data_IF_946796732244
#
_entry.id   IF_946796732244
#
_cell.length_a   1.000
_cell.length_b   1.000
_cell.length_c   1.000
_cell.angle_alpha   90.00
_cell.angle_beta   90.00
_cell.angle_gamma   90.00
#
_symmetry.space_group_name_H-M   'P 1'
#
loop_
_entity.id
_entity.type
_entity.pdbx_description
1 polymer ?
#
# COMPACT_ATOMS: atom_id res chain seq x y z
N UNK A 1 4.02 -3.47 20.87
CA UNK A 1 2.91 -4.94 20.40
C UNK A 1 3.37 -4.60 18.99
N UNK A 2 3.59 -6.30 18.65
CA UNK A 2 4.02 -6.71 17.28
C UNK A 2 2.77 -6.84 16.34
N UNK A 3 3.02 -5.54 15.57
CA UNK A 3 2.33 -5.42 14.54
C UNK A 3 2.55 -6.15 13.45
N UNK A 4 2.03 -7.32 13.60
CA UNK A 4 2.51 -8.73 12.51
C UNK A 4 1.70 -8.61 11.20
N UNK A 5 2.16 -8.82 10.15
CA UNK A 5 1.05 -9.12 8.81
C UNK A 5 0.30 -10.21 8.94
N UNK A 6 -1.11 -9.71 9.33
CA UNK A 6 -2.16 -10.79 9.15
C UNK A 6 -1.83 -12.08 8.83
N UNK A 7 -2.12 -13.40 9.06
CA UNK A 7 -1.83 -14.62 8.63
C UNK A 7 -3.00 -14.58 6.74
N UNK A 8 -3.98 -13.89 7.32
CA UNK A 8 -5.10 -13.99 6.23
C UNK A 8 -4.35 -13.44 4.53
N UNK A 9 -3.87 -12.73 4.65
CA UNK A 9 -3.12 -11.94 3.70
C UNK A 9 -2.05 -12.90 2.82
N UNK A 10 -1.34 -14.14 3.47
CA UNK A 10 -0.70 -15.24 2.76
C UNK A 10 -1.31 -16.14 2.79
N UNK A 11 -3.12 -16.17 2.70
CA UNK A 11 -3.42 -17.29 1.94
C UNK A 11 -3.85 -17.49 0.66
N UNK A 12 -3.78 -18.31 -0.46
CA UNK A 12 -3.31 -18.59 -1.87
C UNK A 12 -5.33 -18.61 -2.35
N UNK A 13 -5.94 -18.48 -1.26
CA UNK A 13 -7.57 -18.82 -1.99
C UNK A 13 -8.18 -17.75 -1.71
N UNK A 14 -9.10 -17.03 -2.38
CA UNK A 14 -10.16 -15.92 -2.43
C UNK A 14 -10.55 -16.24 -1.35
N UNK A 15 -10.84 -14.98 -0.29
CA UNK A 15 -11.93 -15.31 0.56
C UNK A 15 -13.10 -14.55 0.06
N UNK A 16 -14.75 -14.76 0.91
CA UNK A 16 -15.65 -14.24 0.47
C UNK A 16 -15.51 -12.36 1.29
N UNK A 17 -14.99 -11.95 2.01
CA UNK A 17 -14.60 -10.60 2.07
C UNK A 17 -13.81 -10.16 1.40
N UNK A 18 -12.85 -11.06 0.73
CA UNK A 18 -12.09 -10.53 -0.65
C UNK A 18 -12.82 -9.87 -1.21
N UNK A 19 -13.98 -10.38 -2.02
CA UNK A 19 -14.79 -10.55 -3.07
C UNK A 19 -15.36 -9.22 -2.67
N UNK A 20 -16.53 -9.21 -1.77
CA UNK A 20 -17.01 -7.92 -1.02
C UNK A 20 -16.30 -7.01 -0.75
N UNK A 21 -14.93 -6.62 -0.38
CA UNK A 21 -14.41 -5.66 -0.51
C UNK A 21 -13.25 -4.87 -1.96
N UNK A 22 -14.12 -5.86 -2.81
CA UNK A 22 -13.32 -5.95 -4.40
C UNK A 22 -13.58 -4.82 -4.70
N UNK A 23 -14.96 -4.01 -4.67
CA UNK A 23 -16.10 -3.11 -5.58
C UNK A 23 -14.81 -1.58 -4.96
N UNK A 24 -15.04 -1.65 -3.32
CA UNK A 24 -13.85 -0.62 -3.03
C UNK A 24 -12.62 -0.08 -3.37
N UNK A 25 -11.67 -1.51 -3.37
CA UNK A 25 -10.76 -1.50 -3.83
C UNK A 25 -10.55 -0.96 -5.43
N UNK A 26 -11.42 -1.04 -6.38
CA UNK A 26 -11.04 -0.15 -7.76
C UNK A 26 -11.22 0.68 -7.47
N UNK A 27 -12.60 1.54 -7.05
CA UNK A 27 -13.05 2.78 -6.34
C UNK A 27 -11.57 3.56 -6.22
N UNK A 28 -10.85 3.04 -4.71
CA UNK A 28 -9.58 3.82 -3.89
C UNK A 28 -8.78 3.64 -5.23
N UNK A 29 -8.46 2.29 -6.43
CA UNK A 29 -7.68 2.29 -7.77
C UNK A 29 -7.74 3.60 -8.52
N UNK A 30 -9.12 3.61 -8.74
CA UNK A 30 -9.27 5.23 -9.81
C UNK A 30 -8.81 6.28 -8.96
N UNK A 31 -9.35 6.66 -7.70
CA UNK A 31 -8.93 7.36 -7.04
C UNK A 31 -7.24 8.10 -7.34
N UNK A 32 -6.52 6.97 -6.91
CA UNK A 32 -5.02 7.17 -6.99
C UNK A 32 -4.64 7.34 -8.35
N UNK A 33 -5.25 6.60 -9.25
CA UNK A 33 -5.06 7.17 -11.26
C UNK A 33 -5.22 8.94 -10.76
N UNK A 34 -5.83 9.10 -10.57
CA UNK A 34 -6.67 10.78 -10.30
C UNK A 34 -5.20 11.51 -9.66
N UNK A 35 -4.96 11.00 -8.23
CA UNK A 35 -4.21 11.81 -7.84
C UNK A 35 -2.88 11.99 -8.34
N UNK A 36 -1.93 10.94 -9.35
CA UNK A 36 -0.59 10.80 -9.85
C UNK A 36 -0.84 12.04 -10.55
N UNK A 37 -2.25 12.37 -11.32
CA UNK A 37 -1.73 13.20 -12.37
C UNK A 37 -2.72 14.64 -11.86
N UNK A 38 -3.01 14.69 -10.34
CA UNK A 38 -3.00 15.68 -9.45
C UNK A 38 -1.72 16.22 -8.83
N UNK A 39 -1.23 15.49 -8.75
CA UNK A 39 0.12 15.42 -7.27
C UNK A 39 1.55 16.36 -8.33
N UNK A 40 1.44 17.63 -7.34
CA UNK A 40 2.80 18.15 -8.16
C UNK A 40 3.95 17.83 -7.54
N UNK A 41 4.85 16.99 -8.59
CA UNK A 41 6.23 16.89 -8.64
C UNK A 41 7.04 18.17 -7.71
N UNK A 42 7.58 17.61 -6.56
CA UNK A 42 8.77 18.84 -5.95
C UNK A 42 10.27 17.67 -6.26
N UNK A 43 10.85 18.73 -6.81
CA UNK A 43 11.97 18.70 -7.01
C UNK A 43 13.08 19.21 -5.82
N UNK A 44 14.08 18.39 -5.46
CA UNK A 44 15.00 19.00 -4.04
C UNK A 44 16.57 19.07 -4.92
N UNK A 45 17.07 19.95 -4.28
CA UNK A 45 18.98 19.89 -4.99
C UNK A 45 19.53 18.82 -4.79
N UNK A 46 19.37 18.25 -3.97
CA UNK A 46 20.05 16.55 -2.83
C UNK A 46 19.54 15.93 -3.37
N UNK A 47 20.42 14.81 -3.40
CA UNK A 47 19.88 13.33 -3.39
C UNK A 47 19.04 12.94 -2.33
N UNK A 48 18.04 12.15 -2.91
CA UNK A 48 16.91 11.62 -1.90
C UNK A 48 16.87 10.42 -2.34
N UNK A 49 16.49 9.10 -1.17
CA UNK A 49 16.22 7.96 -1.57
C UNK A 49 15.08 8.03 -0.81
N UNK A 50 14.25 7.39 -1.40
CA UNK A 50 12.63 6.58 -0.82
C UNK A 50 12.96 5.36 -0.40
N UNK A 51 12.65 4.95 0.52
CA UNK A 51 12.37 3.74 0.81
C UNK A 51 11.01 3.13 1.28
N UNK A 52 10.49 2.02 0.69
CA UNK A 52 9.30 1.76 1.02
C UNK A 52 8.47 0.28 0.53
N UNK A 53 7.41 0.11 0.84
CA UNK A 53 6.54 -1.09 0.47
C UNK A 53 5.02 -1.03 0.27
N UNK A 54 4.98 -1.60 -0.89
CA UNK A 54 3.19 -1.79 -1.32
C UNK A 54 2.74 -2.59 -0.34
N UNK A 55 2.79 -2.90 0.75
CA UNK A 55 2.15 -4.17 1.58
C UNK A 55 2.19 -3.04 3.07
N UNK A 56 1.15 -3.07 3.55
CA UNK A 56 0.32 -2.62 4.85
C UNK A 56 1.79 -3.77 5.76
N UNK A 57 1.64 -3.35 7.20
CA UNK A 57 2.43 -3.96 8.36
C UNK A 57 3.59 -3.90 8.20
N UNK A 58 4.16 -4.48 9.48
CA UNK A 58 6.05 -4.19 9.74
C UNK A 58 6.52 -5.26 8.58
N UNK A 59 6.71 -4.33 7.74
CA UNK A 59 7.92 -4.60 6.45
C UNK A 59 9.43 -4.38 6.60
N UNK A 60 9.41 -4.29 7.75
CA UNK A 60 11.38 -3.95 7.84
C UNK A 60 11.89 -2.66 7.63
N UNK A 61 10.96 -1.96 7.27
CA UNK A 61 11.07 -0.36 7.03
C UNK A 61 12.07 0.37 8.13
N UNK A 62 11.85 0.41 9.60
CA UNK A 62 12.13 0.54 10.41
C UNK A 62 12.60 -0.43 11.53
N UNK A 63 14.19 -0.22 11.32
CA UNK A 63 14.86 -1.54 12.15
C UNK A 63 15.06 -0.78 13.34
N UNK A 64 14.52 -1.88 14.31
CA UNK A 64 14.30 -1.54 15.83
C UNK A 64 15.89 -2.26 16.15
#
# INVERSE_FOLDING_TARGET
MNFFKPKFWDKNQISFFSVLLFPISLLIKVLNFFKRFLTKTNQSSIPIICVGNIYLGGTGKTPL
#
